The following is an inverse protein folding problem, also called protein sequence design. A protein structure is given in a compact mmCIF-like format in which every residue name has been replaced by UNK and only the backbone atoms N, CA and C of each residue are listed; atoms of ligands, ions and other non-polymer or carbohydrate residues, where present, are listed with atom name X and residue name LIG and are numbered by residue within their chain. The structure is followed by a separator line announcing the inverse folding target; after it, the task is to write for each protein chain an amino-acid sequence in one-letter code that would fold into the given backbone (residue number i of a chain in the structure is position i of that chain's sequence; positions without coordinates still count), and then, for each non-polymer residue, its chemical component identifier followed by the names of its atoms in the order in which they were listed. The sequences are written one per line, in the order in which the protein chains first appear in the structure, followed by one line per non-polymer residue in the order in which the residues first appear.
data_IF_317823494374
#
_entry.id   IF_317823494374
#
_cell.length_a   1.000
_cell.length_b   1.000
_cell.length_c   1.000
_cell.angle_alpha   90.00
_cell.angle_beta   90.00
_cell.angle_gamma   90.00
#
_symmetry.space_group_name_H-M   'P 1'
#
loop_
_entity.id
_entity.type
_entity.pdbx_description
1 polymer ?
#
# COMPACT_ATOMS: atom_id res chain seq x y z
N UNK A 1 34.62 -52.23 6.67
CA UNK A 1 35.05 -51.43 6.62
C UNK A 1 33.84 -50.13 6.47
N UNK A 2 33.90 -49.09 7.47
CA UNK A 2 33.04 -47.91 6.89
C UNK A 2 32.93 -47.91 5.56
N UNK A 3 31.72 -47.04 5.08
CA UNK A 3 31.65 -45.60 4.00
C UNK A 3 30.00 -45.78 4.13
N UNK A 4 29.22 -45.22 5.19
CA UNK A 4 28.11 -44.76 4.87
C UNK A 4 28.09 -43.41 4.93
N UNK A 5 28.37 -42.70 3.45
CA UNK A 5 28.70 -41.03 3.21
C UNK A 5 26.98 -40.91 3.19
N UNK A 6 26.13 -40.66 4.36
CA UNK A 6 25.30 -39.81 4.90
C UNK A 6 26.05 -38.54 4.46
N UNK A 7 26.44 -37.67 3.45
CA UNK A 7 26.16 -36.06 2.97
C UNK A 7 25.16 -35.81 3.41
N UNK A 8 24.76 -35.10 4.63
CA UNK A 8 23.92 -34.70 4.95
C UNK A 8 23.65 -33.45 4.27
N UNK A 9 22.83 -33.43 3.19
CA UNK A 9 22.25 -32.31 2.24
C UNK A 9 21.80 -31.00 2.83
N UNK A 10 23.02 -30.10 3.63
CA UNK A 10 22.13 -28.49 4.21
C UNK A 10 21.52 -28.11 2.74
N UNK A 11 20.53 -27.75 2.88
CA UNK A 11 20.01 -26.92 2.14
C UNK A 11 20.74 -25.54 1.36
N UNK A 12 21.80 -25.53 0.21
CA UNK A 12 22.62 -24.71 -0.44
C UNK A 12 21.77 -23.03 -0.16
N UNK A 13 22.49 -22.67 0.70
CA UNK A 13 22.05 -21.22 0.70
C UNK A 13 22.76 -20.60 -0.42
N UNK A 14 21.73 -20.72 -1.73
CA UNK A 14 22.29 -19.71 -2.85
C UNK A 14 22.01 -18.83 -2.23
N UNK A 15 23.17 -17.67 -2.49
CA UNK A 15 23.34 -16.88 -2.38
C UNK A 15 22.91 -15.95 -3.89
N UNK A 16 21.89 -16.02 -4.15
CA UNK A 16 20.95 -14.82 -5.11
C UNK A 16 20.49 -13.45 -4.34
N UNK A 17 20.80 -12.52 -5.57
CA UNK A 17 20.48 -11.55 -4.82
C UNK A 17 19.33 -10.90 -4.39
N UNK A 18 18.19 -11.66 -3.33
CA UNK A 18 17.07 -11.14 -2.98
C UNK A 18 17.21 -11.73 -1.38
N UNK A 19 18.17 -10.16 -0.87
CA UNK A 19 17.95 -9.99 0.81
C UNK A 19 16.43 -10.68 1.17
N UNK A 20 16.52 -11.90 1.79
CA UNK A 20 15.15 -12.43 2.38
C UNK A 20 14.55 -11.51 3.45
N UNK A 21 13.89 -10.46 2.91
CA UNK A 21 13.22 -9.70 4.00
C UNK A 21 11.92 -10.55 4.59
N UNK A 22 12.22 -10.14 5.56
CA UNK A 22 11.63 -11.07 6.90
C UNK A 22 10.73 -10.32 7.00
N UNK A 23 9.52 -10.81 6.33
CA UNK A 23 7.73 -10.64 6.46
C UNK A 23 7.17 -9.76 7.69
N UNK A 24 6.79 -8.71 7.54
CA UNK A 24 6.69 -7.88 8.60
C UNK A 24 5.51 -9.13 9.73
N UNK A 25 5.88 -8.95 11.12
CA UNK A 25 5.08 -9.49 12.00
C UNK A 25 3.52 -9.18 12.01
N UNK A 26 2.47 -9.97 12.57
CA UNK A 26 1.29 -9.33 12.75
C UNK A 26 1.00 -7.84 13.64
N UNK A 27 2.04 -7.76 14.62
CA UNK A 27 2.37 -6.96 15.57
C UNK A 27 2.74 -5.14 14.55
N UNK A 28 3.77 -5.83 13.66
CA UNK A 28 4.29 -4.27 13.27
C UNK A 28 3.21 -3.59 12.20
N UNK A 29 2.12 -4.91 11.83
CA UNK A 29 1.28 -4.37 10.79
C UNK A 29 -0.04 -3.64 11.46
N UNK A 30 -0.16 -4.34 12.51
CA UNK A 30 -1.31 -3.47 13.50
C UNK A 30 -0.51 -1.85 14.18
N UNK A 31 0.54 -2.07 14.30
CA UNK A 31 1.41 -0.62 14.44
C UNK A 31 0.91 0.28 13.23
N UNK A 32 1.44 -0.45 12.10
CA UNK A 32 1.19 0.63 11.01
C UNK A 32 -0.62 1.15 10.39
N UNK A 33 -1.14 -0.11 10.80
CA UNK A 33 -2.51 0.25 10.59
C UNK A 33 -3.13 1.32 11.55
N UNK A 34 -2.73 1.53 13.03
CA UNK A 34 -2.77 2.32 13.57
C UNK A 34 -2.41 3.78 13.13
N UNK A 35 -1.47 3.79 12.93
CA UNK A 35 -0.44 5.16 12.12
C UNK A 35 -1.52 5.76 11.28
N UNK A 36 -1.65 4.84 10.13
CA UNK A 36 -2.76 4.53 9.19
C UNK A 36 -4.40 5.27 9.61
N UNK A 37 -4.68 4.80 10.45
CA UNK A 37 -6.12 5.16 11.00
C UNK A 37 -6.16 7.23 11.34
N UNK A 38 -5.05 7.76 11.54
CA UNK A 38 -4.99 9.05 11.78
C UNK A 38 -4.76 9.93 10.66
N UNK A 39 -5.77 10.60 10.50
CA UNK A 39 -5.96 10.98 8.50
C UNK A 39 -4.84 11.61 7.66
N UNK A 40 -4.68 12.86 8.88
CA UNK A 40 -3.46 13.74 8.38
C UNK A 40 -1.79 13.02 8.35
N UNK A 41 -1.68 12.20 9.23
CA UNK A 41 -0.20 11.38 9.40
C UNK A 41 -0.27 10.41 8.56
N UNK A 42 -1.32 9.86 7.94
CA UNK A 42 -1.57 8.65 6.92
C UNK A 42 -0.81 9.09 5.68
N UNK A 43 -1.38 9.92 5.24
CA UNK A 43 -0.93 10.54 4.00
C UNK A 43 0.72 10.89 4.00
N UNK A 44 1.53 11.60 4.63
CA UNK A 44 2.88 11.91 5.23
C UNK A 44 3.64 10.59 5.25
N UNK A 45 2.76 9.41 6.21
CA UNK A 45 3.23 8.28 6.01
C UNK A 45 3.45 7.19 4.84
N UNK A 46 2.64 6.98 3.96
CA UNK A 46 2.38 6.52 2.77
C UNK A 46 3.67 7.57 2.08
N UNK A 47 3.99 8.80 1.98
CA UNK A 47 5.23 8.92 0.90
C UNK A 47 6.84 8.30 2.14
N UNK A 48 6.92 8.63 3.54
CA UNK A 48 8.08 8.19 4.23
C UNK A 48 8.17 6.79 4.17
N UNK A 49 6.98 6.07 3.95
CA UNK A 49 7.19 4.61 3.73
C UNK A 49 7.42 4.02 2.67
N UNK A 50 6.67 4.64 1.63
CA UNK A 50 6.95 4.17 0.42
C UNK A 50 7.83 4.50 -0.16
N UNK A 51 8.62 5.82 -0.40
CA UNK A 51 9.74 5.86 -0.89
C UNK A 51 10.96 6.01 -0.02
N UNK A 52 10.63 5.74 1.53
CA UNK A 52 12.01 5.49 2.18
C UNK A 52 12.63 4.02 2.25
N UNK A 53 13.47 3.37 2.99
CA UNK A 53 14.15 2.07 3.10
C UNK A 53 13.62 1.87 4.07
N UNK A 54 13.43 0.64 3.74
CA UNK A 54 12.33 -0.07 5.00
C UNK A 54 11.90 -1.40 4.31
N UNK A 55 11.15 -2.35 4.84
CA UNK A 55 10.29 -3.59 4.90
C UNK A 55 9.46 -3.25 3.34
N UNK A 56 9.88 -3.97 2.11
CA UNK A 56 9.40 -4.26 1.10
C UNK A 56 7.42 -4.42 0.99
N UNK A 57 7.11 -5.27 1.52
CA UNK A 57 5.69 -5.47 2.05
C UNK A 57 5.21 -4.62 2.24
N UNK A 58 5.69 -3.75 3.26
CA UNK A 58 5.17 -2.24 3.84
C UNK A 58 5.45 -1.21 2.60
N UNK A 59 6.42 -1.29 2.20
CA UNK A 59 6.85 -0.25 0.97
C UNK A 59 5.98 -0.33 -0.45
N UNK A 60 5.38 -1.74 -0.78
CA UNK A 60 4.70 -2.25 -1.63
C UNK A 60 3.56 -1.59 -1.70
N UNK A 61 2.61 -1.74 -0.45
CA UNK A 61 1.66 -1.42 0.50
C UNK A 61 1.15 0.20 -0.05
N UNK A 62 2.34 1.10 1.08
CA UNK A 62 2.13 2.09 0.91
C UNK A 62 2.21 3.06 -0.72
N UNK A 63 2.63 2.13 -1.53
CA UNK A 63 2.75 2.38 -3.41
C UNK A 63 1.43 2.49 -3.70
N UNK A 64 1.12 1.13 -3.43
CA UNK A 64 -0.27 0.78 -4.01
C UNK A 64 -1.03 1.63 -3.30
N UNK A 65 -1.49 2.25 -2.22
CA UNK A 65 -2.26 2.80 -1.66
C UNK A 65 -1.89 4.41 -2.27
N UNK A 66 -1.19 4.96 -2.58
CA UNK A 66 -0.44 6.05 -3.24
C UNK A 66 -1.05 6.16 -4.36
N UNK A 67 -0.95 4.69 -5.46
CA UNK A 67 -1.97 5.00 -6.77
C UNK A 67 -3.15 5.11 -6.36
N UNK A 68 -3.44 4.46 -6.06
CA UNK A 68 -5.46 4.11 -5.10
C UNK A 68 -5.65 5.34 -5.11
N UNK A 69 -4.89 6.34 -4.09
CA UNK A 69 -5.63 8.12 -3.84
C UNK A 69 -5.14 8.37 -4.91
N UNK A 70 -4.35 8.54 -5.93
CA UNK A 70 -3.74 9.13 -7.10
C UNK A 70 -5.21 9.23 -8.30
N UNK A 71 -5.58 7.57 -8.34
CA UNK A 71 -6.71 6.87 -9.20
C UNK A 71 -8.11 7.78 -8.25
N UNK A 72 -8.14 7.52 -7.08
CA UNK A 72 -9.56 8.59 -6.93
C UNK A 72 -9.59 9.55 -6.91
N UNK A 73 -8.99 10.48 -6.70
CA UNK A 73 -9.05 11.86 -6.95
C UNK A 73 -9.05 11.96 -8.35
N UNK A 74 -8.66 11.32 -9.61
CA UNK A 74 -8.61 11.70 -10.64
C UNK A 74 -10.42 10.93 -10.80
N UNK A 75 -10.82 9.73 -10.54
CA UNK A 75 -12.51 9.85 -10.79
C UNK A 75 -13.48 10.69 -9.99
N UNK A 76 -12.85 11.08 -8.33
CA UNK A 76 -13.34 11.76 -7.91
C UNK A 76 -13.62 13.61 -8.96
N UNK A 77 -12.51 13.85 -9.53
CA UNK A 77 -13.28 14.99 -10.50
C UNK A 77 -13.81 14.95 -11.26
N UNK A 78 -13.63 13.76 -12.05
CA UNK A 78 -14.47 13.38 -13.37
C UNK A 78 -15.96 13.17 -13.18
N UNK A 79 -16.03 12.61 -12.19
CA UNK A 79 -17.31 12.10 -11.55
C UNK A 79 -18.05 13.30 -10.41
N UNK A 80 -17.64 13.48 -9.48
CA UNK A 80 -18.02 14.97 -8.90
C UNK A 80 -18.45 16.17 -10.16
N UNK A 81 -17.48 16.80 -10.98
CA UNK A 81 -17.50 17.62 -11.84
C UNK A 81 -19.54 17.38 -12.60
N UNK A 82 -19.31 16.00 -12.90
CA UNK A 82 -20.63 15.44 -13.68
C UNK A 82 -21.99 15.44 -12.69
N UNK A 83 -21.50 15.28 -11.20
CA UNK A 83 -22.69 14.97 -10.50
C UNK A 83 -23.17 16.52 -10.11
N UNK A 84 -22.00 17.00 -9.74
CA UNK A 84 -22.33 18.24 -9.02
C UNK A 84 -23.29 19.40 -10.70
N UNK A 85 -22.87 19.13 -11.52
CA UNK A 85 -23.65 19.85 -12.98
C UNK A 85 -24.90 19.09 -13.19
N UNK A 86 -25.33 17.78 -12.89
CA UNK A 86 -26.13 17.17 -13.09
C UNK A 86 -27.10 17.65 -11.89
N UNK A 87 -26.74 18.21 -10.59
CA UNK A 87 -27.22 18.16 -9.21
C UNK A 87 -28.09 19.66 -9.68
N UNK A 88 -27.50 20.43 -9.82
CA UNK A 88 -26.97 22.26 -9.94
C UNK A 88 -28.39 21.85 -11.21
N UNK A 89 -28.77 21.38 -12.44
CA UNK A 89 -29.82 21.09 -12.98
C UNK A 89 -30.92 20.64 -12.03
N UNK A 90 -30.99 19.35 -11.31
CA UNK A 90 -31.66 19.25 -10.74
C UNK A 90 -32.75 19.79 -10.13
N UNK A 91 -31.63 21.09 -9.35
CA UNK A 91 -31.59 21.95 -8.50
C UNK A 91 -32.93 23.62 -8.97
N UNK A 92 -32.33 23.68 -10.28
CA UNK A 92 -32.48 24.67 -11.20
C UNK A 92 -34.35 24.44 -11.33
N UNK A 93 -33.96 23.19 -11.77
CA UNK A 93 -35.94 22.68 -12.43
C UNK A 93 -36.89 22.89 -10.99
N UNK A 94 -36.95 22.63 -9.75
CA UNK A 94 -37.05 23.24 -8.88
C UNK A 94 -37.51 24.77 -8.37
N UNK A 95 -37.00 25.64 -9.50
CA UNK A 95 -37.12 27.02 -9.23
C UNK A 95 -36.79 27.78 -8.32
N UNK A 96 -35.43 27.03 -7.71
CA UNK A 96 -34.73 27.87 -6.53
C UNK A 96 -33.34 29.12 -6.63
N UNK A 97 -32.99 29.41 -8.28
CA UNK A 97 -32.52 30.40 -8.73
C UNK A 97 -32.82 30.98 -9.85
#
# INVERSE_FOLDING_TARGET
MENNDYQTNQPQNINNGSQLETPLSLGEWVVTLLILAIPCVNIVMFFVWGFGQGNISRRNFCRAALIFIGISTVFTFIFGAAMVAAIAEYISSYGLY
#
